data_IF_078122975561
#
_entry.id   IF_078122975561
#
_cell.length_a   1.000
_cell.length_b   1.000
_cell.length_c   1.000
_cell.angle_alpha   90.00
_cell.angle_beta   90.00
_cell.angle_gamma   90.00
#
_symmetry.space_group_name_H-M   'P 1'
#
loop_
_entity.id
_entity.type
_entity.pdbx_description
1 polymer ?
#
# COMPACT_ATOMS: atom_id res chain seq x y z
N UNK A 1 17.32 16.06 -21.85
CA UNK A 1 17.90 15.28 -19.99
C UNK A 1 16.43 16.03 -18.96
N UNK A 2 16.27 15.16 -18.42
CA UNK A 2 14.87 14.60 -17.46
C UNK A 2 15.64 15.06 -16.11
N UNK A 3 15.66 16.16 -15.90
CA UNK A 3 15.94 16.43 -14.24
C UNK A 3 15.36 15.92 -13.13
N UNK A 4 15.49 14.78 -12.90
CA UNK A 4 14.96 13.99 -11.14
C UNK A 4 14.82 15.20 -10.74
N UNK A 5 13.51 15.45 -10.20
CA UNK A 5 12.97 16.61 -9.18
C UNK A 5 13.53 15.43 -7.77
N UNK A 6 14.12 15.51 -7.34
CA UNK A 6 14.44 15.25 -6.09
C UNK A 6 12.71 15.63 -5.12
N UNK A 7 12.37 14.27 -4.56
CA UNK A 7 11.09 14.43 -3.86
C UNK A 7 11.52 15.11 -2.66
N UNK A 8 10.67 16.26 -2.59
CA UNK A 8 11.05 17.26 -1.41
C UNK A 8 10.52 16.56 -0.03
N UNK A 9 11.20 16.01 0.43
CA UNK A 9 10.82 15.61 2.04
C UNK A 9 9.76 16.17 2.42
N UNK A 10 10.22 17.19 2.46
CA UNK A 10 9.09 18.13 2.66
C UNK A 10 7.74 18.48 2.28
N UNK A 11 7.84 17.80 1.14
CA UNK A 11 6.11 17.83 0.43
C UNK A 11 5.68 16.87 0.51
N UNK A 12 6.33 15.19 1.17
CA UNK A 12 5.45 13.96 1.13
C UNK A 12 5.52 14.24 2.81
N UNK A 13 6.06 15.11 3.44
CA UNK A 13 5.60 15.13 4.91
C UNK A 13 3.89 16.07 5.14
N UNK A 14 3.93 17.33 4.22
CA UNK A 14 2.62 18.04 4.00
C UNK A 14 1.83 16.82 3.19
N UNK A 15 1.71 15.79 2.54
CA UNK A 15 0.62 14.84 2.29
C UNK A 15 0.42 13.95 3.53
N UNK A 16 1.54 13.46 4.33
CA UNK A 16 1.04 12.55 5.33
C UNK A 16 0.41 13.31 6.17
N UNK A 17 0.77 14.51 6.94
CA UNK A 17 0.07 15.14 7.57
C UNK A 17 -1.70 15.98 7.27
N UNK A 18 -1.60 16.05 5.48
CA UNK A 18 -3.41 16.19 5.14
C UNK A 18 -4.11 15.27 5.11
N UNK A 19 -3.36 13.75 4.91
CA UNK A 19 -3.71 12.14 5.09
C UNK A 19 -4.51 12.12 6.57
N UNK A 20 -3.21 12.33 7.72
CA UNK A 20 -3.54 12.02 8.75
C UNK A 20 -4.76 12.71 9.50
N UNK A 21 -4.71 14.49 9.27
CA UNK A 21 -5.70 15.31 9.76
C UNK A 21 -7.22 15.06 9.07
N UNK A 22 -7.13 14.17 8.00
CA UNK A 22 -8.50 14.09 7.46
C UNK A 22 -9.15 12.60 7.64
N UNK A 23 -8.03 11.58 7.37
CA UNK A 23 -8.65 10.32 7.07
C UNK A 23 -7.63 9.53 8.62
N UNK A 24 -7.18 9.86 10.22
CA UNK A 24 -6.92 9.17 10.73
C UNK A 24 -7.64 7.36 11.36
N UNK A 25 -8.58 7.32 11.21
CA UNK A 25 -9.18 6.11 11.34
C UNK A 25 -8.74 5.10 10.16
N UNK A 26 -8.72 5.85 9.53
CA UNK A 26 -8.81 4.68 7.96
C UNK A 26 -6.99 4.07 8.03
N UNK A 27 -6.30 5.31 8.39
CA UNK A 27 -5.06 5.57 8.21
C UNK A 27 -4.26 4.38 9.99
N UNK A 28 -4.85 4.26 10.71
CA UNK A 28 -4.70 3.20 11.42
C UNK A 28 -5.28 1.99 11.39
N UNK A 29 -6.34 1.60 11.33
CA UNK A 29 -6.73 0.36 10.43
C UNK A 29 -5.93 -0.25 9.58
N UNK A 30 -5.83 0.95 8.15
CA UNK A 30 -4.47 0.00 7.26
C UNK A 30 -2.87 -0.14 8.12
N UNK A 31 -2.64 0.70 8.93
CA UNK A 31 -1.48 0.17 9.61
C UNK A 31 -1.76 -1.18 10.44
N UNK A 32 -2.79 -1.46 10.78
CA UNK A 32 -3.36 -2.78 11.70
C UNK A 32 -2.84 -3.72 10.55
N UNK A 33 -3.93 -3.26 9.33
CA UNK A 33 -4.05 -4.66 8.65
C UNK A 33 -2.57 -4.96 7.70
N UNK A 34 -1.89 -3.80 7.68
CA UNK A 34 -0.28 -4.13 7.17
C UNK A 34 0.32 -5.35 7.86
N UNK A 35 0.58 -4.50 9.11
CA UNK A 35 1.57 -5.46 10.26
C UNK A 35 0.87 -6.93 10.54
N UNK A 36 -0.50 -7.18 10.35
CA UNK A 36 -1.74 -8.68 9.96
C UNK A 36 -0.56 -9.37 9.09
N UNK A 37 -0.63 -8.53 7.73
CA UNK A 37 -0.53 -9.02 6.86
C UNK A 37 1.00 -9.28 6.75
N UNK A 38 2.10 -8.77 6.74
CA UNK A 38 3.13 -8.45 7.20
C UNK A 38 3.34 -9.99 8.12
N UNK A 39 3.07 -10.17 9.07
CA UNK A 39 3.00 -11.44 10.62
C UNK A 39 2.85 -12.35 9.89
N UNK A 40 1.50 -12.70 8.81
CA UNK A 40 1.32 -13.81 8.44
C UNK A 40 2.60 -14.30 7.40
N UNK A 41 2.91 -13.40 6.70
CA UNK A 41 4.01 -13.40 5.27
C UNK A 41 5.18 -14.22 6.24
N UNK A 42 5.25 -13.93 7.51
CA UNK A 42 6.59 -13.99 7.74
C UNK A 42 6.67 -15.65 8.22
N UNK A 43 5.24 -15.66 9.05
CA UNK A 43 4.93 -17.09 9.51
C UNK A 43 4.81 -18.19 8.44
N UNK A 44 4.06 -18.05 6.87
CA UNK A 44 4.33 -18.86 6.05
C UNK A 44 5.35 -19.18 5.44
N UNK A 45 6.29 -17.93 5.38
CA UNK A 45 7.77 -18.26 5.17
C UNK A 45 8.59 -19.06 5.99
N UNK A 46 8.46 -19.04 7.10
CA UNK A 46 9.12 -19.85 8.34
C UNK A 46 8.41 -21.20 8.71
N UNK A 47 6.89 -21.10 7.97
CA UNK A 47 6.35 -22.67 7.90
C UNK A 47 7.10 -23.22 6.81
N UNK A 48 7.70 -22.81 6.19
CA UNK A 48 8.31 -23.88 4.46
C UNK A 48 9.36 -24.73 5.65
N UNK A 49 10.16 -23.78 5.70
CA UNK A 49 11.04 -24.54 6.56
C UNK A 49 11.21 -25.57 7.34
N UNK A 50 9.93 -25.60 8.28
CA UNK A 50 9.73 -26.48 9.18
C UNK A 50 9.18 -27.75 8.59
N UNK A 51 8.42 -27.37 7.55
CA UNK A 51 7.26 -28.37 6.60
C UNK A 51 8.69 -29.25 6.23
N UNK A 52 9.84 -29.31 5.98
CA UNK A 52 10.77 -29.62 4.73
C UNK A 52 11.37 -30.64 6.32
N UNK A 53 11.89 -29.99 7.64
CA UNK A 53 12.55 -30.05 8.34
C UNK A 53 11.87 -31.45 9.27
N UNK A 54 10.63 -30.82 9.66
CA UNK A 54 9.96 -31.88 10.93
C UNK A 54 8.87 -32.83 9.88
N UNK A 55 8.74 -32.56 8.74
CA UNK A 55 7.62 -32.94 8.20
C UNK A 55 7.84 -34.30 6.83
N UNK A 56 8.81 -33.20 6.12
CA UNK A 56 8.97 -34.54 4.99
C UNK A 56 10.72 -34.88 5.21
N UNK A 57 11.40 -35.20 6.05
CA UNK A 57 12.80 -35.41 5.97
C UNK A 57 12.43 -36.77 6.97
N UNK A 58 11.93 -36.57 8.43
CA UNK A 58 11.30 -37.63 8.43
C UNK A 58 10.45 -38.84 8.19
N UNK A 59 9.66 -39.07 7.18
CA UNK A 59 8.65 -39.32 6.20
C UNK A 59 9.68 -39.98 4.83
N UNK A 60 10.79 -39.38 4.86
CA UNK A 60 11.60 -39.97 3.62
C UNK A 60 12.19 -41.21 4.51
N UNK A 61 12.85 -40.48 5.56
CA UNK A 61 13.60 -41.81 6.44
C UNK A 61 12.96 -43.17 6.81
N UNK A 62 11.77 -43.17 8.00
CA UNK A 62 11.46 -43.49 8.50
C UNK A 62 10.14 -44.62 8.03
N UNK A 63 9.63 -44.52 6.60
CA UNK A 63 8.89 -44.81 5.79
C UNK A 63 7.79 -45.17 6.69
N UNK A 64 7.50 -44.67 7.47
CA UNK A 64 6.04 -44.52 8.30
C UNK A 64 4.99 -43.55 7.34
N UNK A 65 3.74 -44.17 6.47
CA UNK A 65 2.92 -43.69 6.08
C UNK A 65 1.85 -42.61 7.03
N UNK A 66 2.31 -42.16 7.97
CA UNK A 66 0.91 -40.75 8.96
C UNK A 66 1.21 -39.99 8.27
N UNK A 67 0.02 -39.48 7.96
CA UNK A 67 -0.13 -38.09 6.88
C UNK A 67 -1.04 -37.24 8.24
N UNK A 68 -1.35 -37.59 9.01
CA UNK A 68 -2.11 -36.81 10.12
C UNK A 68 -1.34 -35.49 10.47
N UNK A 69 -0.48 -35.78 11.26
CA UNK A 69 0.36 -34.47 11.46
C UNK A 69 0.92 -33.36 10.43
N UNK A 70 1.15 -33.75 9.09
CA UNK A 70 1.39 -33.14 8.14
C UNK A 70 -0.44 -32.63 7.85
N UNK A 71 -0.75 -32.77 7.97
CA UNK A 71 -2.45 -32.50 7.31
C UNK A 71 -2.71 -31.46 7.98
N UNK A 72 -2.63 -31.70 9.70
CA UNK A 72 -2.65 -30.53 10.71
C UNK A 72 -2.20 -29.57 10.61
N UNK A 73 -0.70 -29.21 10.11
CA UNK A 73 0.29 -28.61 10.32
C UNK A 73 -0.06 -27.72 9.02
N UNK A 74 -0.29 -28.32 7.46
CA UNK A 74 -1.10 -27.87 6.47
C UNK A 74 -2.49 -26.58 6.65
N UNK A 75 -3.31 -27.42 7.42
CA UNK A 75 -4.72 -26.94 7.74
C UNK A 75 -4.03 -25.30 8.85
N UNK A 76 -3.49 -25.62 9.73
CA UNK A 76 -3.14 -24.53 10.40
C UNK A 76 -2.17 -22.95 9.49
N UNK A 77 -1.12 -23.55 8.90
CA UNK A 77 -0.18 -22.69 7.74
C UNK A 77 -1.68 -21.99 6.60
N UNK A 78 -2.58 -22.85 6.26
CA UNK A 78 -3.30 -22.53 5.54
C UNK A 78 -4.69 -21.50 5.93
N UNK A 79 -5.09 -21.60 7.12
CA UNK A 79 -5.48 -20.62 8.10
C UNK A 79 -4.55 -19.07 8.25
N UNK A 80 -4.09 -19.50 8.50
CA UNK A 80 -3.01 -18.01 8.59
C UNK A 80 -2.89 -17.42 7.47
N UNK A 81 -2.07 -18.07 6.08
CA UNK A 81 -2.34 -17.26 5.40
C UNK A 81 -3.61 -16.77 4.67
N UNK A 82 -4.75 -17.46 4.79
CA UNK A 82 -6.01 -16.83 4.31
C UNK A 82 -6.32 -15.41 5.57
N UNK A 83 -5.69 -15.24 6.65
CA UNK A 83 -5.86 -14.55 7.21
C UNK A 83 -5.17 -13.00 6.97
N UNK A 84 -3.80 -13.60 6.46
CA UNK A 84 -3.14 -12.28 5.86
C UNK A 84 -3.49 -12.24 4.94
N UNK A 85 -4.26 -12.58 3.98
CA UNK A 85 -4.73 -12.48 2.36
C UNK A 85 -5.90 -11.80 2.62
N UNK A 86 -6.97 -12.17 3.55
CA UNK A 86 -8.18 -10.85 3.89
C UNK A 86 -7.52 -9.62 4.45
N UNK A 87 -6.38 -9.83 5.34
CA UNK A 87 -5.46 -8.42 6.24
C UNK A 87 -5.22 -7.19 4.37
N UNK A 88 -4.55 -8.43 3.70
CA UNK A 88 -4.13 -7.44 2.92
C UNK A 88 -4.90 -6.91 1.51
N UNK A 89 -6.15 -7.57 1.41
CA UNK A 89 -7.23 -7.45 0.54
C UNK A 89 -7.64 -6.15 1.14
N UNK A 90 -8.27 -6.29 2.38
CA UNK A 90 -8.64 -4.98 3.28
C UNK A 90 -8.33 -3.78 3.81
N UNK A 91 -6.30 -3.92 3.39
CA UNK A 91 -5.54 -3.00 3.54
C UNK A 91 -6.00 -2.21 2.01
N UNK A 92 -5.86 -2.85 0.93
CA UNK A 92 -5.70 -2.41 -0.63
C UNK A 92 -7.12 -1.55 -0.79
N UNK A 93 -8.30 -2.26 -0.40
CA UNK A 93 -9.50 -1.12 -0.58
C UNK A 93 -9.62 -0.11 0.46
N UNK A 94 -9.36 -0.22 1.49
CA UNK A 94 -9.26 1.15 2.17
C UNK A 94 -8.41 1.97 2.01
N UNK A 95 -7.07 1.75 1.38
CA UNK A 95 -6.05 2.54 0.89
C UNK A 95 -6.39 3.24 -0.42
N UNK A 96 -7.22 2.20 -0.94
CA UNK A 96 -7.88 3.28 -2.92
C UNK A 96 -9.01 3.97 -2.01
N UNK A 97 -9.53 3.78 -0.89
CA UNK A 97 -10.70 4.67 -1.09
C UNK A 97 -10.34 5.88 -0.30
N UNK A 98 -9.10 6.15 0.38
CA UNK A 98 -8.48 7.50 1.14
C UNK A 98 -7.85 8.21 0.20
N UNK A 99 -7.19 7.05 -1.20
CA UNK A 99 -6.47 7.96 -2.05
C UNK A 99 -7.79 8.50 -3.04
N UNK A 100 -9.14 7.77 -3.22
CA UNK A 100 -9.51 8.31 -4.44
C UNK A 100 -9.68 10.01 -3.76
N UNK A 101 -10.30 9.95 -2.49
CA UNK A 101 -11.15 10.59 -1.69
C UNK A 101 -10.31 11.93 -1.46
N UNK A 102 -8.59 11.79 -1.71
CA UNK A 102 -7.85 12.19 -1.09
C UNK A 102 -7.90 12.85 -2.64
N UNK A 103 -7.20 12.67 -3.46
CA UNK A 103 -7.66 13.41 -5.06
C UNK A 103 -8.63 14.21 -5.38
N UNK A 104 -9.70 13.18 -5.00
CA UNK A 104 -11.00 14.44 -5.49
C UNK A 104 -10.77 16.23 -4.61
N UNK A 105 -10.84 15.60 -3.30
CA UNK A 105 -10.01 16.78 -2.83
C UNK A 105 -9.49 17.66 -3.36
N UNK A 106 -8.13 17.50 -3.48
CA UNK A 106 -7.45 17.76 -3.93
C UNK A 106 -7.46 18.81 -5.61
N UNK A 107 -8.51 17.93 -6.45
CA UNK A 107 -8.52 18.32 -7.59
C UNK A 107 -9.79 19.62 -7.43
N UNK A 108 -10.33 19.69 -6.41
CA UNK A 108 -11.58 20.56 -6.15
C UNK A 108 -10.83 21.79 -5.70
N UNK A 109 -9.85 21.68 -4.71
CA UNK A 109 -9.35 22.81 -4.18
C UNK A 109 -8.27 23.19 -5.46
N UNK A 110 -7.67 22.35 -6.66
CA UNK A 110 -7.21 22.78 -7.55
C UNK A 110 -8.04 24.17 -8.73
N UNK A 111 -9.18 23.71 -8.64
CA UNK A 111 -9.96 23.99 -9.43
C UNK A 111 -10.46 25.40 -9.14
N UNK A 112 -11.13 25.19 -7.41
CA UNK A 112 -11.67 26.93 -6.71
C UNK A 112 -10.26 27.51 -6.85
N UNK A 113 -9.40 27.19 -6.79
CA UNK A 113 -7.86 28.13 -6.88
C UNK A 113 -7.39 28.63 -8.19
N UNK A 114 -7.92 27.84 -9.39
CA UNK A 114 -8.16 28.60 -10.97
C UNK A 114 -8.97 29.43 -10.97
N UNK A 115 -10.42 29.15 -10.51
CA UNK A 115 -11.29 29.89 -10.66
C UNK A 115 -10.93 31.63 -9.95
N UNK A 116 -10.07 31.51 -8.86
CA UNK A 116 -9.75 32.56 -8.21
C UNK A 116 -8.74 33.49 -9.45
N UNK A 117 -8.01 32.83 -10.44
CA UNK A 117 -6.86 33.15 -11.25
C UNK A 117 -7.52 34.73 -12.12
N UNK A 118 -6.64 35.43 -12.38
CA UNK A 118 -7.35 36.51 -13.66
C UNK A 118 -6.90 36.35 -14.57
N UNK A 119 -7.70 36.50 -15.60
CA UNK A 119 -7.67 35.99 -17.05
C UNK A 119 -6.44 36.13 -17.70
N UNK A 120 -6.06 37.20 -17.19
CA UNK A 120 -4.47 37.56 -17.79
C UNK A 120 -3.48 36.47 -17.51
N UNK A 121 -3.63 35.34 -16.28
CA UNK A 121 -2.94 34.31 -16.37
C UNK A 121 -2.72 33.00 -17.37
N UNK A 122 -4.11 33.12 -18.04
CA UNK A 122 -4.78 31.89 -18.90
C UNK A 122 -3.97 32.35 -20.39
N UNK A 123 -4.05 33.69 -21.06
CA UNK A 123 -3.55 34.40 -22.07
C UNK A 123 -1.87 34.30 -21.80
N UNK A 124 -1.09 34.21 -20.62
CA UNK A 124 0.49 34.29 -20.71
C UNK A 124 0.94 32.38 -20.44
N UNK A 125 -0.08 31.69 -20.12
CA UNK A 125 0.49 30.59 -19.79
C UNK A 125 -0.03 29.37 -20.79
N UNK A 126 0.69 28.41 -21.10
CA UNK A 126 0.00 27.57 -22.18
C UNK A 126 -0.84 26.86 -21.63
N UNK A 127 -1.93 26.32 -22.36
CA UNK A 127 -3.19 26.17 -21.89
C UNK A 127 -2.58 24.60 -21.20
N UNK A 128 -2.10 23.23 -22.66
CA UNK A 128 -1.13 22.55 -21.96
C UNK A 128 -0.41 22.11 -21.30
N UNK A 129 0.73 23.25 -20.03
CA UNK A 129 1.17 23.18 -18.94
C UNK A 129 -0.11 22.67 -17.86
N UNK A 130 -0.91 24.32 -17.82
CA UNK A 130 -2.04 23.92 -16.94
C UNK A 130 -2.75 22.60 -16.85
N UNK A 131 -3.10 22.20 -18.20
CA UNK A 131 -3.82 20.48 -18.45
C UNK A 131 -2.99 19.60 -17.61
N UNK A 132 -1.55 19.65 -18.02
CA UNK A 132 -0.37 18.78 -17.36
C UNK A 132 -0.18 18.68 -15.71
N UNK A 133 -0.37 19.88 -14.75
CA UNK A 133 -0.61 19.96 -13.53
C UNK A 133 -1.90 19.22 -13.40
N UNK A 134 -3.03 19.17 -14.28
CA UNK A 134 -4.55 18.87 -13.44
C UNK A 134 -4.44 16.80 -13.59
N UNK A 135 -3.61 17.00 -14.25
CA UNK A 135 -4.10 14.99 -15.14
C UNK A 135 -2.38 14.13 -14.71
N UNK A 136 -0.96 15.02 -14.84
CA UNK A 136 0.01 13.96 -14.84
C UNK A 136 0.36 14.37 -13.49
N UNK A 137 0.26 15.25 -12.79
CA UNK A 137 1.07 15.22 -11.23
C UNK A 137 -0.13 15.22 -10.13
N UNK A 138 -1.24 14.68 -10.31
CA UNK A 138 -2.28 14.26 -9.71
C UNK A 138 -2.46 12.91 -9.70
N UNK A 139 -1.73 12.32 -10.66
CA UNK A 139 -1.55 10.78 -11.08
C UNK A 139 -0.40 10.42 -10.23
N UNK A 140 0.26 11.20 -10.57
CA UNK A 140 1.80 10.94 -9.76
C UNK A 140 1.59 11.00 -7.91
N UNK A 141 0.61 11.96 -7.91
CA UNK A 141 0.62 12.33 -6.70
C UNK A 141 -0.15 10.85 -6.36
N UNK A 142 -1.36 10.16 -7.29
CA UNK A 142 -1.97 8.58 -6.89
C UNK A 142 -1.04 8.13 -6.63
N UNK A 143 -0.02 7.80 -8.01
CA UNK A 143 0.72 6.45 -7.28
C UNK A 143 1.36 6.59 -6.20
N UNK A 144 2.07 7.38 -5.77
CA UNK A 144 2.82 7.52 -4.68
C UNK A 144 2.22 7.29 -3.57
N UNK A 145 0.57 7.57 -3.26
CA UNK A 145 -0.76 7.35 -1.77
C UNK A 145 -0.57 5.95 -2.28
N UNK A 146 -1.26 5.24 -3.40
CA UNK A 146 -1.33 4.05 -3.87
C UNK A 146 -0.49 2.65 -3.57
N UNK A 147 0.70 3.22 -3.91
CA UNK A 147 1.84 2.35 -4.22
C UNK A 147 3.32 2.38 -3.13
N UNK A 148 3.54 3.47 -3.19
CA UNK A 148 4.82 4.21 -2.28
C UNK A 148 4.93 4.06 -1.06
N UNK A 149 3.61 4.58 -0.72
CA UNK A 149 3.81 4.28 1.03
C UNK A 149 3.34 3.46 1.94
N UNK A 150 2.24 2.58 1.36
CA UNK A 150 2.23 0.78 1.53
C UNK A 150 3.35 0.00 1.52
N UNK A 151 4.13 0.46 0.03
CA UNK A 151 5.25 -0.63 -0.24
C UNK A 151 6.95 -0.14 1.00
N UNK A 152 6.51 1.43 1.18
CA UNK A 152 7.81 1.62 2.10
C UNK A 152 7.24 1.05 3.30
N UNK A 153 5.77 1.18 4.09
CA UNK A 153 5.28 0.13 4.97
C UNK A 153 5.86 -1.19 5.77
N UNK A 154 5.20 -1.73 4.14
CA UNK A 154 5.67 -2.94 4.08
C UNK A 154 6.92 -3.54 4.29
N UNK A 155 8.18 -2.78 3.73
CA UNK A 155 9.42 -3.35 3.25
C UNK A 155 10.19 -2.77 4.84
N UNK A 156 9.50 -1.80 5.63
CA UNK A 156 10.46 -1.57 6.79
C UNK A 156 10.13 -2.65 8.00
N UNK A 157 8.76 -3.56 7.62
CA UNK A 157 8.35 -4.72 8.61
C UNK A 157 9.01 -5.60 8.40
N UNK A 158 9.34 -6.08 6.84
CA UNK A 158 9.14 -7.51 6.52
C UNK A 158 11.15 -7.27 6.62
#
# INVERSE_FOLDING_TARGET
MKTKKKANLGSILRLLDFLWKNYKLSLIVSFILIILSSLATVNVTASIQSLVDVYVEPMLTSNSHDFGPLLSFLTRVGLICLIGVLANYGFTLIMATVSQDSLRSLRNQLFARMQKLPVRYFDTHQHGDIMSIYTNDIDALRQAIEQSIPQLLSSAIT
#
